data_IF_597828360897
#
_entry.id   IF_597828360897
#
_cell.length_a   1.000
_cell.length_b   1.000
_cell.length_c   1.000
_cell.angle_alpha   90.00
_cell.angle_beta   90.00
_cell.angle_gamma   90.00
#
_symmetry.space_group_name_H-M   'P 1'
#
loop_
_entity.id
_entity.type
_entity.pdbx_description
1 polymer ?
#
# COMPACT_ATOMS: atom_id res chain seq x y z
N UNK A 1 -44.19 -62.82 -24.59
CA UNK A 1 -44.04 -62.16 -23.19
C UNK A 1 -43.80 -60.55 -23.29
N UNK A 2 -43.94 -59.65 -23.25
CA UNK A 2 -43.57 -58.53 -23.36
C UNK A 2 -43.69 -57.51 -22.48
N UNK A 3 -42.83 -57.02 -21.70
CA UNK A 3 -42.53 -56.53 -20.47
C UNK A 3 -43.15 -54.97 -20.53
N UNK A 4 -44.19 -54.20 -20.69
CA UNK A 4 -43.97 -53.14 -20.82
C UNK A 4 -43.83 -52.08 -19.36
N UNK A 5 -42.77 -51.85 -19.51
CA UNK A 5 -41.98 -50.81 -18.52
C UNK A 5 -42.46 -49.91 -18.66
N UNK A 6 -43.23 -49.57 -17.69
CA UNK A 6 -43.84 -48.33 -17.36
C UNK A 6 -42.89 -46.93 -16.55
N UNK A 7 -42.95 -46.53 -17.59
CA UNK A 7 -42.05 -44.76 -16.87
C UNK A 7 -42.95 -44.22 -16.19
N UNK A 8 -43.10 -44.49 -15.07
CA UNK A 8 -44.28 -43.36 -14.45
C UNK A 8 -43.57 -42.46 -13.67
N UNK A 9 -43.86 -40.80 -14.03
CA UNK A 9 -43.83 -39.59 -13.11
C UNK A 9 -42.36 -39.33 -12.19
N UNK A 10 -41.41 -38.58 -12.16
CA UNK A 10 -40.62 -38.10 -11.52
C UNK A 10 -40.84 -36.78 -11.28
N UNK A 11 -41.98 -36.30 -11.95
CA UNK A 11 -41.88 -34.77 -10.93
C UNK A 11 -43.77 -34.45 -10.90
N UNK A 12 -43.96 -35.12 -9.55
CA UNK A 12 -45.25 -34.21 -9.06
C UNK A 12 -45.00 -32.96 -8.92
N UNK A 13 -44.24 -32.07 -8.73
CA UNK A 13 -44.20 -30.66 -8.33
C UNK A 13 -45.80 -30.20 -8.18
N UNK A 14 -46.34 -29.62 -7.10
CA UNK A 14 -47.65 -28.92 -7.17
C UNK A 14 -47.31 -27.62 -7.40
N UNK A 15 -47.61 -27.24 -8.60
CA UNK A 15 -47.37 -25.87 -9.63
C UNK A 15 -47.39 -24.98 -8.78
N UNK A 16 -48.20 -24.67 -7.69
CA UNK A 16 -48.94 -23.43 -6.78
C UNK A 16 -47.74 -23.38 -5.66
N UNK A 17 -47.01 -24.68 -5.43
CA UNK A 17 -45.66 -24.79 -4.20
C UNK A 17 -44.69 -24.52 -4.96
N UNK A 18 -44.52 -25.08 -6.32
CA UNK A 18 -43.12 -24.29 -6.88
C UNK A 18 -42.83 -23.44 -7.32
N UNK A 19 -43.94 -22.51 -7.62
CA UNK A 19 -44.05 -20.90 -7.79
C UNK A 19 -43.24 -19.90 -6.35
N UNK A 20 -43.78 -20.57 -5.21
CA UNK A 20 -43.37 -19.97 -4.19
C UNK A 20 -42.55 -20.20 -3.58
N UNK A 21 -41.47 -21.49 -4.15
CA UNK A 21 -40.54 -22.04 -4.08
C UNK A 21 -38.96 -21.18 -4.99
N UNK A 22 -39.45 -21.06 -5.77
CA UNK A 22 -39.09 -20.24 -7.09
C UNK A 22 -38.65 -18.84 -6.70
N UNK A 23 -40.26 -18.15 -6.13
CA UNK A 23 -39.91 -16.74 -5.57
C UNK A 23 -38.63 -16.66 -4.87
N UNK A 24 -39.06 -17.52 -3.65
CA UNK A 24 -38.07 -17.38 -2.41
C UNK A 24 -36.75 -17.84 -2.80
N UNK A 25 -36.15 -18.28 -4.18
CA UNK A 25 -35.10 -18.45 -4.48
C UNK A 25 -34.63 -17.58 -5.09
N UNK A 26 -35.21 -16.82 -6.05
CA UNK A 26 -35.11 -15.24 -6.75
C UNK A 26 -34.88 -14.19 -5.46
N UNK A 27 -35.70 -14.11 -4.69
CA UNK A 27 -35.17 -13.02 -3.94
C UNK A 27 -33.90 -13.70 -3.02
N UNK A 28 -33.62 -14.78 -2.32
CA UNK A 28 -32.07 -14.92 -1.96
C UNK A 28 -31.12 -14.69 -2.64
N UNK A 29 -31.36 -15.14 -4.11
CA UNK A 29 -30.41 -15.21 -5.11
C UNK A 29 -30.01 -13.98 -5.06
N UNK A 30 -30.89 -12.81 -5.37
CA UNK A 30 -31.08 -10.88 -5.42
C UNK A 30 -30.07 -10.41 -4.43
N UNK A 31 -30.67 -10.97 -2.98
CA UNK A 31 -29.74 -10.61 -2.28
C UNK A 31 -28.57 -10.72 -2.04
N UNK A 32 -28.47 -12.50 -2.14
CA UNK A 32 -26.56 -12.71 -2.09
C UNK A 32 -25.92 -12.10 -3.53
N UNK A 33 -26.30 -11.53 -4.34
CA UNK A 33 -25.75 -10.76 -5.18
C UNK A 33 -25.51 -9.43 -4.99
N UNK A 34 -26.52 -8.74 -4.25
CA UNK A 34 -26.37 -7.71 -3.39
C UNK A 34 -25.39 -7.47 -2.88
N UNK A 35 -25.31 -8.47 -1.89
CA UNK A 35 -24.92 -8.50 -0.85
C UNK A 35 -23.00 -8.96 -1.24
N UNK A 36 -22.97 -9.88 -2.37
CA UNK A 36 -21.96 -9.84 -3.15
C UNK A 36 -20.79 -8.71 -3.52
N UNK A 37 -22.11 -7.71 -4.62
CA UNK A 37 -21.38 -6.77 -5.23
C UNK A 37 -20.81 -5.26 -3.98
N UNK A 38 -21.47 -5.25 -3.06
CA UNK A 38 -21.67 -4.31 -1.83
C UNK A 38 -19.79 -4.64 -1.02
N UNK A 39 -19.94 -6.20 -0.88
CA UNK A 39 -18.98 -6.81 -0.30
C UNK A 39 -17.40 -6.72 -1.30
N UNK A 40 -17.58 -6.56 -2.88
CA UNK A 40 -16.68 -6.28 -3.13
C UNK A 40 -16.07 -4.81 -3.25
N UNK A 41 -17.52 -3.62 -2.98
CA UNK A 41 -16.93 -2.66 -3.26
C UNK A 41 -16.32 -1.64 -2.06
N UNK A 42 -16.81 -2.57 -0.43
CA UNK A 42 -15.91 -2.42 0.60
C UNK A 42 -14.50 -2.95 0.80
N UNK A 43 -14.20 -4.27 0.57
CA UNK A 43 -12.60 -4.46 0.16
C UNK A 43 -11.84 -4.09 -0.33
N UNK A 44 -13.00 -3.50 -1.63
CA UNK A 44 -11.67 -2.58 -2.66
C UNK A 44 -10.89 -1.03 -1.84
N UNK A 45 -12.32 -0.57 -1.25
CA UNK A 45 -12.09 0.81 -0.77
C UNK A 45 -11.01 0.13 0.99
N UNK A 46 -11.10 -0.74 1.41
CA UNK A 46 -10.20 -0.85 2.62
C UNK A 46 -8.84 -0.93 2.09
N UNK A 47 -8.76 -2.21 1.08
CA UNK A 47 -7.39 -2.19 -0.02
C UNK A 47 -6.99 -0.76 -0.35
N UNK A 48 -7.56 0.41 -1.07
CA UNK A 48 -7.20 1.57 -1.06
C UNK A 48 -6.54 2.36 -0.02
N UNK A 49 -7.68 2.56 0.97
CA UNK A 49 -7.18 3.05 2.32
C UNK A 49 -6.06 2.66 3.12
N UNK A 50 -5.89 1.28 3.05
CA UNK A 50 -4.55 0.62 3.74
C UNK A 50 -3.07 0.75 2.65
N UNK A 51 -3.44 0.88 1.40
CA UNK A 51 -2.21 1.49 0.50
C UNK A 51 -1.91 2.67 0.76
N UNK A 52 -2.72 3.75 0.70
CA UNK A 52 -2.85 5.32 1.01
C UNK A 52 -1.95 5.23 2.16
N UNK A 53 -2.34 4.97 3.41
CA UNK A 53 -1.54 4.61 4.58
C UNK A 53 -0.03 4.09 4.61
N UNK A 54 0.23 2.82 3.72
CA UNK A 54 1.61 2.80 3.36
C UNK A 54 2.60 3.56 2.77
N UNK A 55 1.63 4.31 1.98
CA UNK A 55 2.47 5.35 0.85
C UNK A 55 2.57 6.29 2.06
N UNK A 56 1.85 6.96 2.47
CA UNK A 56 2.24 7.70 3.19
C UNK A 56 3.29 7.62 4.58
N UNK A 57 3.14 6.27 5.33
CA UNK A 57 4.04 5.67 6.24
C UNK A 57 5.61 5.58 5.80
N UNK A 58 5.67 4.97 4.21
CA UNK A 58 6.69 5.14 3.54
C UNK A 58 7.56 6.47 3.37
N UNK A 59 6.37 7.62 2.80
CA UNK A 59 7.29 9.16 2.81
C UNK A 59 7.48 9.55 3.81
N UNK A 60 6.84 9.48 5.08
CA UNK A 60 7.24 10.10 6.39
C UNK A 60 8.85 9.45 6.58
N UNK A 61 8.88 8.19 6.58
CA UNK A 61 10.69 7.49 6.98
C UNK A 61 11.19 7.61 5.91
N UNK A 62 11.10 8.48 4.38
CA UNK A 62 12.25 8.56 3.67
C UNK A 62 12.58 10.43 4.21
N UNK A 63 11.97 10.94 4.59
CA UNK A 63 11.73 12.13 5.80
C UNK A 63 12.68 12.44 6.80
N UNK A 64 12.23 11.12 7.20
CA UNK A 64 13.18 10.60 8.87
C UNK A 64 14.43 10.28 8.57
N UNK A 65 14.64 9.64 7.35
CA UNK A 65 15.90 9.40 6.69
C UNK A 65 16.92 10.26 6.44
N UNK A 66 16.24 11.38 5.99
CA UNK A 66 16.82 12.87 5.55
C UNK A 66 17.18 13.54 7.41
N UNK A 67 16.61 13.40 8.22
CA UNK A 67 16.58 14.39 9.26
C UNK A 67 17.87 13.33 10.16
N UNK A 68 17.44 12.24 9.97
CA UNK A 68 18.51 11.32 10.61
C UNK A 68 20.19 11.72 9.95
N UNK A 69 20.34 11.47 8.55
CA UNK A 69 21.64 12.00 8.07
C UNK A 69 21.87 13.34 8.53
N UNK A 70 21.02 14.68 8.68
CA UNK A 70 21.14 15.68 9.45
C UNK A 70 21.97 15.69 10.54
N UNK A 71 21.35 14.51 11.48
CA UNK A 71 21.57 14.44 13.01
C UNK A 71 22.84 14.08 12.89
N UNK A 72 23.29 13.16 11.82
CA UNK A 72 25.01 12.56 12.19
C UNK A 72 25.65 13.36 11.35
N UNK A 73 25.52 14.01 10.45
CA UNK A 73 26.37 15.27 10.29
C UNK A 73 26.99 16.63 10.77
N UNK A 74 25.54 16.59 12.02
CA UNK A 74 25.61 17.38 12.94
C UNK A 74 26.81 17.01 14.02
N UNK A 75 26.64 15.87 14.10
CA UNK A 75 27.90 14.85 15.00
C UNK A 75 29.35 14.89 14.08
N UNK A 76 29.13 14.17 12.80
CA UNK A 76 30.85 13.63 12.16
C UNK A 76 30.30 14.41 10.59
N UNK A 77 30.71 15.75 10.79
CA UNK A 77 30.73 16.31 9.40
C UNK A 77 31.80 16.07 7.88
N UNK A 78 32.23 15.06 8.96
CA UNK A 78 32.92 14.04 7.79
C UNK A 78 32.69 13.13 7.39
N UNK A 79 31.22 12.64 7.75
CA UNK A 79 30.45 11.61 7.09
C UNK A 79 30.01 11.40 5.49
N UNK A 80 30.27 10.68 4.86
CA UNK A 80 29.96 9.84 4.12
C UNK A 80 30.10 8.70 3.44
N UNK A 81 28.89 8.40 2.48
CA UNK A 81 28.63 7.32 1.94
C UNK A 81 26.95 6.79 2.12
N UNK A 82 26.89 5.26 2.14
CA UNK A 82 25.73 4.97 2.35
C UNK A 82 25.45 4.44 3.26
N UNK A 83 24.55 4.30 4.60
CA UNK A 83 23.50 3.61 5.70
C UNK A 83 22.04 3.24 5.30
N UNK A 84 21.81 1.46 5.27
CA UNK A 84 20.90 0.72 5.37
C UNK A 84 20.55 0.47 6.61
N UNK A 85 19.48 0.52 6.77
CA UNK A 85 18.61 -0.21 7.92
C UNK A 85 17.21 -0.42 7.39
N UNK A 86 16.42 -1.61 8.52
CA UNK A 86 15.26 -2.24 8.74
C UNK A 86 14.49 -1.64 10.09
N UNK A 87 13.28 -1.31 9.83
CA UNK A 87 12.70 -0.14 10.54
C UNK A 87 10.77 -1.02 10.35
N UNK A 88 10.69 -2.26 11.22
CA UNK A 88 9.05 -2.75 11.17
C UNK A 88 8.86 -2.68 9.63
N UNK A 89 9.78 -3.85 8.84
CA UNK A 89 9.78 -3.91 7.72
C UNK A 89 9.77 -2.88 7.04
N UNK A 90 10.48 -2.26 6.89
CA UNK A 90 10.71 -0.97 5.75
C UNK A 90 12.14 -0.10 5.98
N UNK A 91 12.71 -0.29 4.51
CA UNK A 91 13.98 -0.37 4.66
C UNK A 91 14.39 1.25 4.13
N UNK A 92 14.99 1.40 5.22
CA UNK A 92 15.35 2.96 4.65
C UNK A 92 17.11 2.80 4.31
N UNK A 93 17.27 3.60 2.86
CA UNK A 93 18.97 3.82 2.78
C UNK A 93 18.94 5.05 2.51
N UNK A 94 19.62 5.88 3.32
CA UNK A 94 20.31 6.97 2.77
C UNK A 94 21.98 7.17 2.46
N UNK A 95 21.80 7.91 1.59
CA UNK A 95 22.71 8.59 0.69
C UNK A 95 23.43 9.60 0.90
N UNK A 96 24.77 9.70 1.69
CA UNK A 96 25.14 11.35 1.51
C UNK A 96 26.82 11.48 0.65
N UNK A 97 26.02 12.44 -0.25
CA UNK A 97 27.26 13.02 -1.26
C UNK A 97 27.72 14.40 -0.87
N UNK A 98 29.17 14.33 -0.88
CA UNK A 98 29.26 15.51 -0.72
C UNK A 98 30.13 16.61 -1.86
N UNK A 99 29.30 17.23 -2.63
CA UNK A 99 29.89 18.38 -3.72
C UNK A 99 29.98 19.93 -3.17
N UNK A 100 31.52 20.16 -3.05
CA UNK A 100 32.09 21.21 -3.13
C UNK A 100 31.49 21.72 -1.87
N UNK A 101 30.63 22.86 -1.32
CA UNK A 101 30.36 23.66 -0.23
C UNK A 101 28.72 23.14 -0.01
N UNK A 102 27.45 22.18 -1.26
CA UNK A 102 26.30 21.54 -0.72
C UNK A 102 26.79 20.38 -0.72
N UNK A 103 26.36 19.65 0.92
CA UNK A 103 26.11 18.21 0.63
C UNK A 103 24.61 17.60 0.37
N UNK A 104 24.61 16.47 -0.52
CA UNK A 104 23.42 16.16 -0.89
C UNK A 104 22.75 15.06 -0.28
N UNK A 105 21.79 15.24 0.40
CA UNK A 105 21.46 13.69 0.77
C UNK A 105 19.87 13.05 0.24
N UNK A 106 20.50 11.66 0.00
CA UNK A 106 18.95 11.10 -0.40
C UNK A 106 18.35 9.37 0.75
N UNK A 107 17.26 10.12 0.71
CA UNK A 107 16.49 9.18 1.51
C UNK A 107 15.88 8.48 0.85
N UNK A 108 15.56 7.19 0.92
CA UNK A 108 14.59 6.11 0.01
C UNK A 108 14.32 5.12 1.21
N UNK A 109 13.26 5.06 1.09
CA UNK A 109 12.20 4.09 1.92
C UNK A 109 11.32 3.20 0.75
N UNK A 110 11.44 1.46 1.40
CA UNK A 110 10.87 0.95 0.32
C UNK A 110 10.16 -0.15 1.61
N UNK A 111 8.78 -0.07 1.04
CA UNK A 111 7.67 -0.89 1.90
C UNK A 111 7.33 -2.22 0.96
N UNK A 112 7.34 -3.34 0.80
CA UNK A 112 6.96 -4.44 -0.22
C UNK A 112 7.54 -3.31 -1.77
N UNK A 113 5.82 -3.15 -2.32
CA UNK A 113 6.32 -2.41 -3.70
C UNK A 113 6.23 -1.02 -3.77
N UNK A 114 6.15 -0.36 -2.42
CA UNK A 114 6.28 0.89 -2.50
C UNK A 114 7.55 1.44 -2.45
N UNK A 115 7.83 2.47 -2.68
CA UNK A 115 9.26 3.10 -3.11
C UNK A 115 8.90 4.48 -2.74
N UNK A 116 9.62 5.34 -2.03
CA UNK A 116 9.40 7.11 -1.51
C UNK A 116 11.14 7.24 -1.61
N UNK A 117 11.40 8.12 -2.26
CA UNK A 117 12.68 9.29 -2.41
C UNK A 117 12.83 10.28 -2.07
N UNK A 118 13.23 10.84 -1.35
CA UNK A 118 13.44 11.99 -0.69
C UNK A 118 15.16 12.70 -0.89
N UNK A 119 14.96 13.86 -1.73
CA UNK A 119 16.50 14.69 -1.98
C UNK A 119 16.67 15.32 -1.25
N UNK A 120 17.34 16.05 0.09
CA UNK A 120 17.86 17.39 0.39
C UNK A 120 18.91 17.91 -0.19
N UNK A 121 19.14 19.32 0.11
CA UNK A 121 20.55 19.69 -0.43
C UNK A 121 21.05 20.45 1.10
N UNK A 122 22.18 20.40 1.78
CA UNK A 122 22.20 20.97 3.00
C UNK A 122 23.52 21.85 2.45
N UNK A 123 23.71 23.01 3.21
CA UNK A 123 24.70 23.80 3.17
C UNK A 123 25.07 24.29 4.69
N UNK A 124 26.29 24.39 4.62
CA UNK A 124 27.11 24.16 6.26
C UNK A 124 26.46 26.41 6.50
N UNK A 125 25.32 26.63 7.46
CA UNK A 125 25.49 27.80 7.60
C UNK A 125 26.69 28.29 8.58
N UNK A 126 27.01 29.72 8.78
CA UNK A 126 28.29 30.35 9.40
C UNK A 126 28.10 30.37 10.70
N UNK A 127 26.76 30.01 11.46
CA UNK A 127 26.65 28.93 12.81
C UNK A 127 26.95 28.21 13.26
N UNK A 128 27.68 27.02 12.22
CA UNK A 128 28.08 25.69 12.02
C UNK A 128 27.10 24.82 11.99
N UNK A 129 25.96 24.94 11.34
CA UNK A 129 25.09 24.03 11.84
C UNK A 129 24.83 23.64 10.13
N UNK A 130 23.91 22.91 9.95
CA UNK A 130 23.31 22.75 8.20
C UNK A 130 21.53 23.61 7.96
N UNK A 131 21.75 24.00 6.88
CA UNK A 131 20.31 24.84 6.70
C UNK A 131 20.22 23.61 5.50
N UNK A 132 19.02 23.64 5.40
CA UNK A 132 18.39 22.59 4.05
C UNK A 132 17.45 23.78 3.25
N UNK A 133 18.67 23.87 2.21
CA UNK A 133 18.34 24.81 0.80
C UNK A 133 17.48 24.18 -0.44
N UNK A 134 17.74 23.23 -1.00
CA UNK A 134 17.05 22.66 -1.20
C UNK A 134 15.94 21.13 -0.96
N UNK A 135 15.23 20.79 -1.00
CA UNK A 135 14.22 19.63 -1.26
C UNK A 135 13.56 19.50 -1.72
N UNK A 136 13.33 18.06 -2.73
CA UNK A 136 12.95 17.50 -3.86
C UNK A 136 12.15 15.89 -3.54
N UNK A 137 11.04 16.02 -3.86
CA UNK A 137 10.94 14.86 -4.25
C UNK A 137 10.88 14.16 -5.53
N UNK A 138 11.11 12.89 -5.27
CA UNK A 138 12.16 12.07 -6.51
C UNK A 138 10.96 11.08 -6.23
N UNK A 139 9.56 10.79 -7.41
CA UNK A 139 9.69 9.73 -7.74
C UNK A 139 10.06 8.71 -8.89
N UNK A 140 10.51 7.89 -8.34
CA UNK A 140 11.30 6.72 -8.54
C UNK A 140 9.69 5.46 -9.33
#
# INVERSE_FOLDING_TARGET
>A
MAKNCSLKKFFGINWESGNVSLLILLVTFSLSWMGVQTFILISSQERIVVCEAQKIKTAYMADSGLEYAKAVLAHDPSWQGSIQYDSEGMVVEIDVIRANDVTQITSRATMGNMKQCRVGELVLGEDGKYDLTGYRYVYD
#
